data_IF_272484034646
#
_entry.id   IF_272484034646
#
_cell.length_a   1.000
_cell.length_b   1.000
_cell.length_c   1.000
_cell.angle_alpha   90.00
_cell.angle_beta   90.00
_cell.angle_gamma   90.00
#
_symmetry.space_group_name_H-M   'P 1'
#
loop_
_entity.id
_entity.type
_entity.pdbx_description
1 polymer ?
#
# COMPACT_ATOMS: atom_id res chain seq x y z
N UNK A 1 -21.71 3.92 -2.41
CA UNK A 1 -20.46 3.07 -2.62
C UNK A 1 -19.56 3.42 -2.02
N UNK A 2 -18.84 3.14 -1.18
CA UNK A 2 -17.48 3.70 -0.37
C UNK A 2 -16.33 2.50 -0.66
N UNK A 3 -15.64 1.88 -1.08
CA UNK A 3 -14.78 1.15 -1.84
C UNK A 3 -14.11 0.91 -0.29
N UNK A 4 -14.48 -0.23 0.30
CA UNK A 4 -13.93 -0.94 1.60
C UNK A 4 -12.37 -0.94 1.89
N UNK A 5 -12.10 -1.28 0.26
CA UNK A 5 -10.41 -2.06 0.33
C UNK A 5 -9.97 -0.95 -0.75
N UNK A 6 -8.51 -0.85 -0.78
CA UNK A 6 -7.58 -0.41 -1.56
C UNK A 6 -6.44 -1.51 -2.11
N UNK A 7 -6.17 -1.43 -3.37
CA UNK A 7 -4.85 -2.01 -3.48
C UNK A 7 -3.42 -1.44 -4.00
N UNK A 8 -2.87 -2.05 -3.32
CA UNK A 8 -1.64 -1.70 -3.61
C UNK A 8 -0.34 -2.30 -4.31
N UNK A 9 0.40 -1.86 -5.12
CA UNK A 9 1.05 -2.83 -6.24
C UNK A 9 2.60 -2.44 -5.72
N UNK A 10 2.60 -1.45 -5.02
CA UNK A 10 4.06 -0.75 -4.72
C UNK A 10 4.64 -2.05 -3.44
N UNK A 11 5.49 -2.26 -3.37
CA UNK A 11 5.79 -3.38 -2.25
C UNK A 11 6.94 -2.73 -1.18
N UNK A 12 7.44 -1.25 -1.94
CA UNK A 12 7.66 -0.43 -0.85
C UNK A 12 6.55 0.76 -0.05
N UNK A 13 5.50 0.36 -0.69
CA UNK A 13 4.74 1.84 -0.23
C UNK A 13 3.64 0.18 0.77
N UNK A 14 3.52 -0.89 0.45
CA UNK A 14 2.79 -1.95 1.20
C UNK A 14 3.90 -2.32 2.66
N UNK A 15 5.01 -1.84 2.64
CA UNK A 15 5.95 -2.21 4.00
C UNK A 15 5.65 -0.70 4.41
N UNK A 16 5.65 0.43 4.27
CA UNK A 16 5.24 1.62 4.67
C UNK A 16 3.76 1.93 5.64
N UNK A 17 3.21 0.95 5.09
CA UNK A 17 1.95 0.64 5.71
C UNK A 17 2.33 0.27 6.55
N UNK A 18 2.53 -1.63 6.63
CA UNK A 18 2.54 -2.07 7.33
C UNK A 18 3.51 -1.85 8.35
N UNK A 19 4.56 -1.04 8.48
CA UNK A 19 5.07 -0.57 9.67
C UNK A 19 4.32 0.65 10.77
N UNK A 20 3.47 1.56 9.81
CA UNK A 20 2.67 2.45 10.72
C UNK A 20 1.58 1.18 10.86
N UNK A 21 1.51 0.64 11.15
CA UNK A 21 0.62 -0.64 11.95
C UNK A 21 -0.80 -1.09 11.18
N UNK A 22 -0.70 -0.94 9.50
CA UNK A 22 -1.87 -0.90 8.49
C UNK A 22 -1.92 -2.51 8.94
N UNK A 23 -2.82 -3.61 9.10
CA UNK A 23 -2.82 -4.79 8.37
C UNK A 23 -3.09 -5.28 7.18
N UNK A 24 -2.76 -5.69 6.26
CA UNK A 24 -2.99 -6.30 5.14
C UNK A 24 -4.09 -7.10 5.11
N UNK A 25 -5.40 -7.12 4.44
CA UNK A 25 -6.30 -7.85 4.12
C UNK A 25 -6.54 -9.37 3.54
N UNK A 26 -5.41 -8.68 2.43
CA UNK A 26 -5.01 -10.14 1.54
C UNK A 26 -3.46 -9.84 0.72
N UNK A 27 -3.28 -10.72 -0.11
CA UNK A 27 -2.09 -10.59 -0.65
C UNK A 27 -2.10 -11.58 -2.02
N UNK A 28 -1.97 -11.16 -3.31
CA UNK A 28 -2.10 -12.12 -4.55
C UNK A 28 -0.88 -11.84 -5.37
N UNK A 29 -0.93 -12.75 -6.17
CA UNK A 29 -0.42 -12.36 -7.51
C UNK A 29 -1.38 -11.83 -8.11
N UNK A 30 -0.23 -10.48 -8.92
CA UNK A 30 -0.97 -9.69 -10.33
C UNK A 30 -1.62 -10.58 -10.94
N UNK A 31 -2.67 -10.07 -11.55
CA UNK A 31 -3.31 -10.91 -12.61
C UNK A 31 -2.76 -11.20 -13.88
N UNK A 32 -2.03 -9.88 -14.26
CA UNK A 32 -1.26 -9.63 -15.37
C UNK A 32 0.54 -10.12 -15.32
N UNK A 33 0.79 -10.27 -14.44
CA UNK A 33 2.44 -11.04 -14.08
C UNK A 33 2.62 -11.46 -12.72
N UNK A 34 2.24 -12.89 -13.35
CA UNK A 34 2.32 -13.53 -11.67
C UNK A 34 4.12 -13.59 -10.90
N UNK A 35 4.70 -12.45 -11.06
CA UNK A 35 5.71 -12.25 -10.48
C UNK A 35 5.73 -11.20 -9.44
N UNK A 36 4.44 -10.32 -10.11
CA UNK A 36 4.04 -9.06 -9.18
C UNK A 36 3.22 -9.67 -8.36
N UNK A 37 3.75 -9.14 -7.30
CA UNK A 37 2.19 -9.03 -5.68
C UNK A 37 1.61 -7.93 -5.78
N UNK A 38 0.11 -7.87 -5.63
CA UNK A 38 -0.76 -7.05 -5.05
C UNK A 38 -1.23 -7.39 -3.98
N UNK A 39 -1.18 -5.97 -2.72
CA UNK A 39 -1.43 -5.82 -1.36
C UNK A 39 -3.06 -5.22 -1.14
N UNK A 40 -3.43 -5.69 -0.52
CA UNK A 40 -5.00 -5.20 -0.13
C UNK A 40 -5.20 -4.70 1.11
N UNK A 41 -5.69 -3.62 1.23
CA UNK A 41 -5.96 -2.79 2.57
C UNK A 41 -7.45 -2.49 2.52
N UNK A 42 -7.74 -2.25 3.85
CA UNK A 42 -8.81 -1.22 4.00
C UNK A 42 -8.75 -0.07 3.63
N UNK A 43 -9.36 0.32 2.73
CA UNK A 43 -9.85 1.81 2.94
C UNK A 43 -9.74 2.78 3.95
N UNK A 44 -8.97 3.63 4.54
CA UNK A 44 -9.44 4.88 5.84
C UNK A 44 -8.79 6.30 5.59
N UNK A 45 -9.84 7.14 6.37
CA UNK A 45 -8.60 8.37 5.76
C UNK A 45 -6.97 8.51 6.68
N UNK A 46 -6.94 7.86 7.55
CA UNK A 46 -5.82 7.61 7.70
C UNK A 46 -4.69 6.53 7.11
N UNK A 47 -5.11 5.83 6.58
CA UNK A 47 -4.47 5.54 5.35
C UNK A 47 -3.61 6.40 4.59
N UNK A 48 -5.08 6.61 3.68
CA UNK A 48 -4.80 7.86 2.85
C UNK A 48 -3.57 8.79 3.36
N UNK A 49 -3.63 9.59 4.51
CA UNK A 49 -3.34 10.32 4.99
C UNK A 49 -1.79 9.77 5.22
N UNK A 50 -1.38 8.46 5.70
CA UNK A 50 -0.37 8.16 5.98
C UNK A 50 0.58 7.22 4.49
N UNK A 51 -0.19 6.93 3.35
CA UNK A 51 0.13 7.41 1.77
C UNK A 51 0.83 8.53 1.43
N UNK A 52 0.33 9.30 1.67
CA UNK A 52 0.56 11.06 1.30
C UNK A 52 1.79 11.27 2.37
N UNK A 53 1.90 10.86 2.91
CA UNK A 53 3.45 11.01 3.99
C UNK A 53 4.38 10.33 3.12
N UNK A 54 4.41 9.10 2.85
CA UNK A 54 5.28 8.45 2.11
C UNK A 54 5.44 9.38 0.61
N UNK A 55 4.87 9.47 0.24
CA UNK A 55 4.87 10.33 -1.14
C UNK A 55 5.93 11.62 -0.91
N UNK A 56 5.82 12.19 0.34
CA UNK A 56 6.82 13.50 0.62
C UNK A 56 8.24 13.10 1.03
N UNK A 57 8.02 11.88 1.38
CA UNK A 57 9.76 11.63 2.00
C UNK A 57 10.21 10.38 1.33
N UNK A 58 9.69 9.78 0.13
CA UNK A 58 10.18 9.27 -0.85
C UNK A 58 11.64 9.52 -1.67
N UNK A 59 11.37 10.72 -1.70
CA UNK A 59 12.48 11.71 -2.89
C UNK A 59 13.18 11.71 -2.27
N UNK A 60 13.37 11.81 -0.66
CA UNK A 60 14.29 12.30 -0.01
C UNK A 60 15.19 11.28 0.44
N UNK A 61 14.77 10.52 0.40
CA UNK A 61 15.64 8.39 0.49
C UNK A 61 15.61 8.17 -0.80
N UNK A 62 17.07 8.58 -1.58
CA UNK A 62 16.80 8.31 -2.93
C UNK A 62 18.68 7.15 -2.04
N UNK A 63 18.08 5.80 -2.19
CA UNK A 63 19.07 4.84 -2.85
C UNK A 63 19.08 3.91 -3.88
#
# INVERSE_FOLDING_TARGET
MKNETIVITQERMAGWLMFNRFHKVDEKPDLKDSNRKIFIFKDSPRLRETMEKYNQFKDVIGF
#
